data_IF_789549456959
#
_entry.id   IF_789549456959
#
_cell.length_a   1.000
_cell.length_b   1.000
_cell.length_c   1.000
_cell.angle_alpha   90.00
_cell.angle_beta   90.00
_cell.angle_gamma   90.00
#
_symmetry.space_group_name_H-M   'P 1'
#
loop_
_entity.id
_entity.type
_entity.pdbx_description
1 polymer ?
#
# COMPACT_ATOMS: atom_id res chain seq x y z
N UNK A 1 -0.40 -53.48 -36.80
CA UNK A 1 -1.30 -52.59 -35.97
C UNK A 1 -0.47 -51.35 -34.97
N UNK A 2 0.35 -52.59 -33.83
CA UNK A 2 0.92 -52.02 -32.76
C UNK A 2 2.52 -50.92 -33.19
N UNK A 3 2.56 -51.84 -34.11
CA UNK A 3 3.67 -50.57 -34.72
C UNK A 3 3.55 -49.53 -35.43
N UNK A 4 2.41 -48.95 -35.80
CA UNK A 4 1.83 -47.77 -36.44
C UNK A 4 1.07 -46.94 -35.40
N UNK A 5 0.57 -47.36 -34.22
CA UNK A 5 1.00 -46.59 -33.06
C UNK A 5 1.79 -46.38 -32.24
N UNK A 6 2.45 -47.10 -32.20
CA UNK A 6 4.01 -46.52 -32.00
C UNK A 6 4.75 -45.37 -32.71
N UNK A 7 4.48 -45.90 -33.93
CA UNK A 7 5.32 -44.94 -34.99
C UNK A 7 4.71 -43.27 -34.82
N UNK A 8 3.34 -43.58 -34.68
CA UNK A 8 2.42 -42.18 -34.45
C UNK A 8 2.43 -41.53 -33.15
N UNK A 9 2.74 -42.10 -32.50
CA UNK A 9 3.44 -41.35 -30.92
C UNK A 9 4.65 -41.02 -31.01
N UNK A 10 5.27 -41.78 -31.76
CA UNK A 10 7.35 -41.20 -31.51
C UNK A 10 6.58 -39.69 -32.45
N UNK A 11 5.64 -39.70 -33.72
CA UNK A 11 5.97 -38.76 -34.78
C UNK A 11 5.14 -37.03 -33.71
N UNK A 12 5.29 -36.72 -32.56
CA UNK A 12 4.98 -35.72 -32.09
C UNK A 12 5.52 -34.58 -32.70
N UNK A 13 5.30 -33.36 -33.44
CA UNK A 13 6.28 -32.64 -34.05
C UNK A 13 6.14 -31.37 -32.89
N UNK A 14 7.73 -31.48 -32.55
CA UNK A 14 8.31 -30.45 -31.35
C UNK A 14 7.82 -29.09 -31.92
N UNK A 15 6.77 -28.21 -31.26
CA UNK A 15 6.54 -26.99 -31.96
C UNK A 15 7.81 -26.18 -32.02
N UNK A 16 8.17 -25.97 -33.27
CA UNK A 16 9.47 -24.92 -33.28
C UNK A 16 8.62 -23.62 -33.15
N UNK A 17 9.66 -22.88 -32.60
CA UNK A 17 8.92 -21.67 -31.81
C UNK A 17 9.04 -20.34 -33.38
N UNK A 18 7.93 -19.86 -33.43
CA UNK A 18 7.40 -19.16 -34.17
C UNK A 18 8.10 -17.59 -34.04
N UNK A 19 7.84 -17.74 -32.73
CA UNK A 19 8.55 -16.35 -32.27
C UNK A 19 9.74 -16.66 -31.67
N UNK A 20 10.83 -15.63 -31.76
CA UNK A 20 12.24 -15.33 -30.64
C UNK A 20 11.57 -15.21 -29.37
N UNK A 21 12.33 -16.46 -28.62
CA UNK A 21 12.26 -16.52 -26.86
C UNK A 21 12.23 -15.00 -26.53
N UNK A 22 13.57 -14.88 -26.82
CA UNK A 22 13.64 -12.92 -26.48
C UNK A 22 12.76 -12.16 -26.63
N UNK A 23 12.02 -12.26 -27.80
CA UNK A 23 10.58 -11.61 -28.12
C UNK A 23 9.69 -11.24 -26.89
N UNK A 24 9.39 -12.40 -25.92
CA UNK A 24 8.50 -12.65 -25.56
C UNK A 24 8.82 -13.06 -23.99
N UNK A 25 9.94 -12.48 -23.47
CA UNK A 25 10.40 -12.24 -22.19
C UNK A 25 10.89 -10.96 -22.20
N UNK A 26 10.77 -9.82 -21.15
CA UNK A 26 11.33 -8.77 -21.04
C UNK A 26 12.66 -9.22 -20.66
N UNK A 27 13.62 -8.61 -22.03
CA UNK A 27 14.99 -9.04 -21.64
C UNK A 27 15.61 -7.98 -20.36
N UNK A 28 16.90 -8.06 -20.26
CA UNK A 28 17.51 -7.68 -19.06
C UNK A 28 17.22 -6.19 -18.67
N UNK A 29 16.52 -5.75 -20.35
CA UNK A 29 16.49 -4.21 -20.54
C UNK A 29 15.07 -4.10 -19.58
N UNK A 30 14.14 -4.93 -19.93
CA UNK A 30 12.75 -4.64 -19.55
C UNK A 30 12.69 -5.37 -17.90
N UNK A 31 13.43 -6.05 -17.77
CA UNK A 31 13.80 -6.48 -16.18
C UNK A 31 14.47 -5.27 -14.87
N UNK A 32 15.54 -4.61 -15.51
CA UNK A 32 16.19 -2.94 -15.17
C UNK A 32 14.93 -2.02 -15.04
N UNK A 33 13.92 -1.97 -15.92
CA UNK A 33 12.89 -1.08 -15.96
C UNK A 33 11.90 -1.22 -14.41
N UNK A 34 11.42 -2.95 -14.35
CA UNK A 34 10.63 -3.14 -13.18
C UNK A 34 11.37 -2.80 -12.28
N UNK A 35 12.15 -3.44 -11.88
CA UNK A 35 13.66 -3.03 -11.20
C UNK A 35 13.61 -1.03 -10.19
N UNK A 36 13.66 -0.28 -11.25
CA UNK A 36 13.40 0.96 -10.90
C UNK A 36 12.21 1.20 -10.31
N UNK A 37 11.32 1.13 -11.09
CA UNK A 37 9.58 0.57 -10.75
C UNK A 37 9.31 0.73 -9.05
N UNK A 38 10.24 -0.75 -9.01
CA UNK A 38 9.76 -0.80 -7.55
C UNK A 38 10.43 -0.18 -6.66
N UNK A 39 12.00 0.24 -6.98
CA UNK A 39 12.37 1.37 -6.25
C UNK A 39 11.37 2.45 -6.04
N UNK A 40 10.65 3.03 -6.96
CA UNK A 40 10.19 4.15 -6.90
C UNK A 40 8.91 4.29 -5.71
N UNK A 41 8.18 2.54 -6.69
CA UNK A 41 7.15 2.72 -5.36
C UNK A 41 7.46 2.59 -3.86
N UNK A 42 8.37 2.05 -3.66
CA UNK A 42 8.84 1.47 -2.83
C UNK A 42 9.32 3.05 -1.86
N UNK A 43 10.33 3.76 -2.25
CA UNK A 43 10.35 5.06 -2.10
C UNK A 43 9.29 5.81 -2.02
N UNK A 44 8.31 6.20 -2.85
CA UNK A 44 6.57 6.33 -2.36
C UNK A 44 6.11 5.86 -1.22
N UNK A 45 6.45 4.45 -0.75
CA UNK A 45 5.40 3.89 0.26
C UNK A 45 6.02 4.73 1.48
N UNK A 46 7.39 4.27 1.30
CA UNK A 46 8.38 4.96 3.15
C UNK A 46 8.60 6.41 2.88
N UNK A 47 8.36 7.32 1.72
CA UNK A 47 7.65 8.98 1.91
C UNK A 47 6.27 8.82 2.78
N UNK A 48 5.63 8.22 1.96
CA UNK A 48 4.28 8.32 2.41
C UNK A 48 3.80 7.71 3.94
N UNK A 49 4.87 6.68 4.36
CA UNK A 49 4.85 6.44 6.01
C UNK A 49 5.43 7.62 6.81
N UNK A 50 6.47 8.12 6.21
CA UNK A 50 6.62 9.09 6.97
C UNK A 50 6.49 10.18 7.68
N UNK A 51 5.44 10.59 6.15
CA UNK A 51 4.50 11.88 5.97
C UNK A 51 3.40 11.91 6.97
N UNK A 52 2.89 10.48 6.93
CA UNK A 52 1.64 10.09 7.99
C UNK A 52 1.95 10.03 9.14
N UNK A 53 3.20 10.11 9.68
CA UNK A 53 4.17 9.71 11.13
C UNK A 53 3.78 11.30 11.34
N UNK A 54 4.72 11.89 10.67
CA UNK A 54 4.83 13.54 10.89
C UNK A 54 3.51 14.32 11.00
N UNK A 55 2.44 13.94 10.21
CA UNK A 55 1.11 14.67 10.41
C UNK A 55 0.59 14.50 11.73
N UNK A 56 0.29 13.03 12.34
CA UNK A 56 -0.20 12.80 13.12
C UNK A 56 0.03 13.28 14.74
N UNK A 57 1.47 12.99 14.93
CA UNK A 57 2.11 13.89 15.93
C UNK A 57 1.37 15.26 16.35
N UNK A 58 0.95 16.23 15.20
CA UNK A 58 0.80 17.45 15.50
C UNK A 58 -0.69 17.68 15.76
N UNK A 59 -1.34 16.33 15.46
CA UNK A 59 -2.87 16.40 15.46
C UNK A 59 -3.37 15.98 17.25
N UNK A 60 -2.57 15.20 17.46
CA UNK A 60 -2.42 14.75 18.92
C UNK A 60 -2.72 15.55 19.82
N UNK A 61 -1.34 16.06 19.65
CA UNK A 61 -1.10 16.97 20.58
C UNK A 61 -2.07 18.48 20.36
N UNK A 62 -2.44 18.91 19.27
CA UNK A 62 -3.44 19.99 19.25
C UNK A 62 -4.67 19.91 19.84
N UNK A 63 -5.19 18.42 19.25
CA UNK A 63 -6.44 17.62 20.28
C UNK A 63 -6.74 17.76 22.02
N UNK A 64 -4.76 17.34 22.53
CA UNK A 64 -5.11 17.57 23.58
C UNK A 64 -4.60 19.52 24.39
N UNK A 65 -4.34 20.27 23.34
CA UNK A 65 -4.37 21.15 24.11
C UNK A 65 -5.65 22.15 24.07
N UNK A 66 -6.46 21.47 22.57
CA UNK A 66 -7.79 22.33 22.55
C UNK A 66 -8.97 21.58 23.40
N UNK A 67 -8.25 20.69 23.70
CA UNK A 67 -9.67 19.86 25.09
C UNK A 67 -9.06 20.28 26.81
N UNK A 68 -7.93 20.51 26.83
CA UNK A 68 -7.85 21.72 28.27
C UNK A 68 -7.91 23.08 28.21
N UNK A 69 -7.73 23.46 26.89
CA UNK A 69 -8.25 25.17 26.95
C UNK A 69 -10.43 25.06 26.85
N UNK A 70 -10.73 23.94 26.33
CA UNK A 70 -12.12 23.70 26.68
C UNK A 70 -12.39 23.22 27.68
N UNK A 71 -11.85 22.29 28.67
CA UNK A 71 -11.99 22.35 29.97
C UNK A 71 -11.71 23.70 30.97
N UNK A 72 -10.67 24.54 30.54
CA UNK A 72 -10.01 25.83 31.30
C UNK A 72 -11.50 26.61 31.09
N UNK A 73 -12.01 26.19 30.01
CA UNK A 73 -13.13 27.72 29.81
C UNK A 73 -14.65 27.27 29.98
N UNK A 74 -14.82 25.91 30.74
CA UNK A 74 -15.96 25.76 30.84
C UNK A 74 -16.54 26.39 31.55
N UNK A 75 -17.63 27.27 31.66
CA UNK A 75 -18.33 28.54 32.91
C UNK A 75 -18.75 27.69 33.92
N UNK A 76 -18.40 28.08 35.34
CA UNK A 76 -18.81 27.29 36.64
C UNK A 76 -20.12 27.70 36.56
N UNK A 77 -21.22 26.51 35.46
CA UNK A 77 -22.53 26.99 35.83
C UNK A 77 -23.49 26.23 36.35
N UNK A 78 -22.82 25.63 37.60
CA UNK A 78 -23.70 24.63 38.83
C UNK A 78 -23.50 25.27 39.76
N UNK A 79 -22.64 26.48 40.22
CA UNK A 79 -22.96 27.39 41.15
C UNK A 79 -24.27 28.21 41.73
N UNK A 80 -25.69 28.43 40.59
CA UNK A 80 -25.88 29.69 41.05
C UNK A 80 -27.63 28.70 41.05
N UNK A 81 -27.96 27.73 41.37
CA UNK A 81 -29.25 26.93 41.37
C UNK A 81 -29.69 26.57 42.84
N UNK A 82 -28.90 26.88 43.81
CA UNK A 82 -29.64 26.54 45.10
C UNK A 82 -29.23 27.45 45.84
N UNK A 83 -30.07 28.53 45.47
CA UNK A 83 -29.89 29.63 47.18
C UNK A 83 -31.17 29.49 47.74
N UNK A 84 -30.71 30.55 49.13
CA UNK A 84 -30.56 29.77 50.42
C UNK A 84 -32.20 29.70 50.87
N UNK A 85 -32.75 28.94 51.84
CA UNK A 85 -33.94 28.77 52.78
C UNK A 85 -34.95 29.79 53.49
N UNK A 86 -35.29 29.93 53.14
CA UNK A 86 -37.00 30.18 53.93
C UNK A 86 -37.54 29.36 54.91
#
# INVERSE_FOLDING_TARGET
MIELLVRAAAATPTPTPTVDPELVTPGPVGFAIVAVLVVVVGLLIWDMLRRVRRVRYREEVRAELDAEEQAASAPDSDADEAGPKS
#
